data_IF_191461860214
#
_entry.id   IF_191461860214
#
_cell.length_a   1.000
_cell.length_b   1.000
_cell.length_c   1.000
_cell.angle_alpha   90.00
_cell.angle_beta   90.00
_cell.angle_gamma   90.00
#
_symmetry.space_group_name_H-M   'P 1'
#
loop_
_entity.id
_entity.type
_entity.pdbx_description
1 polymer ?
#
# COMPACT_ATOMS: atom_id res chain seq x y z
N UNK A 1 12.18 17.67 3.75
CA UNK A 1 11.37 17.46 4.74
C UNK A 1 9.94 16.24 4.14
N UNK A 2 10.17 15.78 5.36
CA UNK A 2 9.29 14.53 5.02
C UNK A 2 7.51 14.96 5.77
N UNK A 3 6.64 14.90 4.70
CA UNK A 3 5.39 15.01 5.17
C UNK A 3 4.58 13.79 5.65
N UNK A 4 3.40 14.16 6.76
CA UNK A 4 2.57 12.94 7.29
C UNK A 4 2.69 11.73 6.44
N UNK A 5 2.47 10.78 6.81
CA UNK A 5 2.53 9.69 5.89
C UNK A 5 0.89 9.62 6.05
N UNK A 6 0.15 9.20 4.84
CA UNK A 6 -1.32 9.44 4.47
C UNK A 6 -1.58 7.58 4.55
N UNK A 7 -0.67 6.73 5.09
CA UNK A 7 -1.43 5.85 5.41
C UNK A 7 0.41 4.76 6.22
N UNK A 8 -0.50 3.31 6.74
CA UNK A 8 0.36 2.83 7.31
C UNK A 8 1.13 1.44 6.37
N UNK A 9 0.84 1.62 5.39
CA UNK A 9 1.25 -0.18 4.35
C UNK A 9 2.37 0.22 3.68
N UNK A 10 2.41 1.55 3.36
CA UNK A 10 3.51 1.65 1.84
C UNK A 10 4.70 1.05 1.94
N UNK A 11 5.45 1.42 2.92
CA UNK A 11 6.60 0.31 3.11
C UNK A 11 6.47 -1.35 3.29
N UNK A 12 5.64 -1.55 3.87
CA UNK A 12 5.46 -3.18 3.93
C UNK A 12 5.11 -3.65 2.16
N UNK A 13 4.27 -2.63 1.91
CA UNK A 13 3.36 -3.33 0.28
C UNK A 13 4.75 -2.75 -0.73
N UNK A 14 5.74 -2.40 -0.60
CA UNK A 14 7.25 -2.12 -1.20
C UNK A 14 8.03 -3.61 -1.55
N UNK A 15 8.04 -3.55 0.04
CA UNK A 15 8.63 -4.75 0.86
C UNK A 15 7.94 -5.86 0.13
N UNK A 16 6.91 -6.34 0.23
CA UNK A 16 6.52 -7.74 -0.51
C UNK A 16 6.46 -7.68 -1.44
N UNK A 17 6.14 -6.64 -2.59
CA UNK A 17 6.33 -6.30 -4.11
C UNK A 17 8.02 -7.10 -4.42
N UNK A 18 8.99 -6.43 -3.52
CA UNK A 18 10.27 -6.81 -3.76
C UNK A 18 10.65 -8.15 -3.66
N UNK A 19 10.31 -8.66 -2.88
CA UNK A 19 10.16 -10.22 -2.23
C UNK A 19 9.65 -10.95 -3.18
N UNK A 20 8.60 -10.85 -3.66
CA UNK A 20 7.86 -11.51 -4.87
C UNK A 20 8.45 -11.28 -6.28
N UNK A 21 9.50 -10.32 -6.16
CA UNK A 21 10.21 -9.93 -7.73
C UNK A 21 9.53 -9.23 -8.49
N UNK A 22 8.72 -8.23 -7.96
CA UNK A 22 7.43 -7.44 -8.73
C UNK A 22 8.07 -6.45 -9.33
N UNK A 23 8.29 -5.76 -10.30
CA UNK A 23 8.29 -4.44 -10.69
C UNK A 23 7.03 -3.72 -9.92
N UNK A 24 7.20 -2.11 -10.04
CA UNK A 24 5.66 -1.51 -10.17
C UNK A 24 4.70 -1.79 -10.84
N UNK A 25 5.14 -1.55 -12.18
CA UNK A 25 4.48 -2.27 -13.41
C UNK A 25 3.97 -3.29 -13.41
N UNK A 26 4.34 -4.45 -13.05
CA UNK A 26 4.08 -5.65 -13.14
C UNK A 26 3.08 -5.88 -12.02
N UNK A 27 3.17 -5.42 -10.57
CA UNK A 27 1.97 -5.64 -9.48
C UNK A 27 0.93 -4.71 -9.96
N UNK A 28 1.19 -3.39 -10.80
CA UNK A 28 0.02 -2.78 -10.91
C UNK A 28 -0.54 -3.31 -11.84
N UNK A 29 -0.34 -4.47 -13.14
CA UNK A 29 -0.98 -4.92 -13.71
C UNK A 29 -1.70 -6.27 -13.22
N UNK A 30 -1.25 -6.77 -12.30
CA UNK A 30 -2.21 -7.95 -10.98
C UNK A 30 -2.88 -7.24 -10.55
N UNK A 31 -3.00 -6.07 -9.80
CA UNK A 31 -3.81 -5.83 -9.46
C UNK A 31 -5.13 -4.93 -10.22
N UNK A 32 -4.77 -4.66 -11.28
CA UNK A 32 -5.84 -4.13 -12.52
C UNK A 32 -6.74 -5.85 -12.86
N UNK A 33 -5.89 -7.12 -13.28
CA UNK A 33 -6.55 -8.28 -12.74
C UNK A 33 -7.57 -8.76 -11.82
N UNK A 34 -7.03 -8.21 -10.58
CA UNK A 34 -8.08 -8.49 -9.03
C UNK A 34 -8.98 -7.40 -9.75
N UNK A 35 -9.38 -6.74 -10.21
CA UNK A 35 -10.38 -5.70 -9.84
C UNK A 35 -9.69 -4.17 -9.68
N UNK A 36 -8.66 -3.74 -9.51
CA UNK A 36 -8.17 -2.76 -8.96
C UNK A 36 -7.42 -1.97 -10.05
N UNK A 37 -8.32 -0.58 -10.95
CA UNK A 37 -6.92 -0.42 -12.14
C UNK A 37 -6.51 1.16 -11.51
N UNK A 38 -5.48 0.06 -10.82
CA UNK A 38 -4.64 1.35 -10.14
C UNK A 38 -3.37 1.57 -11.19
N UNK A 39 -2.73 2.58 -11.48
CA UNK A 39 -1.63 2.64 -12.21
C UNK A 39 -0.36 2.69 -11.57
N UNK A 40 0.70 2.38 -12.55
CA UNK A 40 2.06 2.44 -11.85
C UNK A 40 2.31 3.54 -10.80
N UNK A 41 2.10 5.08 -11.40
CA UNK A 41 2.09 6.18 -10.27
C UNK A 41 1.59 6.27 -9.13
N UNK A 42 0.22 5.36 -9.25
CA UNK A 42 -0.60 5.48 -8.31
C UNK A 42 -0.17 4.43 -7.14
N UNK A 43 0.11 3.57 -7.63
CA UNK A 43 1.04 2.39 -6.56
C UNK A 43 2.34 3.06 -6.27
N UNK A 44 3.58 3.86 -6.54
CA UNK A 44 4.13 4.14 -6.07
C UNK A 44 4.22 5.38 -5.45
N UNK A 45 2.87 6.06 -5.08
CA UNK A 45 2.53 6.85 -3.99
C UNK A 45 2.04 6.74 -3.08
N UNK A 46 1.60 5.14 -3.23
CA UNK A 46 1.04 4.20 -2.11
C UNK A 46 2.36 3.55 -1.40
N UNK A 47 3.18 3.09 -1.95
CA UNK A 47 4.46 2.72 -1.29
C UNK A 47 5.71 3.81 -0.78
N UNK A 48 5.51 5.08 -0.95
CA UNK A 48 5.71 6.32 -0.65
C UNK A 48 4.93 7.08 0.44
N UNK A 49 3.88 6.35 0.56
CA UNK A 49 2.98 7.04 1.87
C UNK A 49 2.28 8.58 1.53
N UNK A 50 2.19 8.83 -0.06
CA UNK A 50 1.55 9.74 -0.35
C UNK A 50 0.41 9.53 -0.42
N UNK A 51 -0.17 8.64 -0.47
CA UNK A 51 -1.84 8.53 -0.98
C UNK A 51 -2.37 7.60 0.26
N UNK A 52 -3.73 8.01 0.60
CA UNK A 52 -4.59 6.68 0.97
C UNK A 52 -4.83 5.36 0.72
N UNK A 53 -5.08 4.78 1.79
CA UNK A 53 -5.73 3.71 1.04
C UNK A 53 -6.86 2.70 1.93
N UNK A 54 -7.75 2.37 1.32
CA UNK A 54 -8.83 2.18 1.77
C UNK A 54 -8.97 0.56 1.84
N UNK A 55 -10.43 0.41 2.83
CA UNK A 55 -10.19 -1.12 3.18
C UNK A 55 -10.60 -1.93 2.09
N UNK A 56 -11.32 -1.84 1.47
CA UNK A 56 -10.92 -2.31 -0.39
C UNK A 56 -9.96 -2.65 -0.74
N UNK A 57 -8.91 -1.78 -0.87
CA UNK A 57 -7.86 -1.52 -1.40
C UNK A 57 -7.20 -2.61 -0.56
N UNK A 58 -7.01 -2.78 -0.01
CA UNK A 58 -6.07 -3.38 1.42
C UNK A 58 -6.23 -4.60 1.15
N UNK A 59 -7.37 -4.98 0.56
CA UNK A 59 -8.19 -6.90 0.57
C UNK A 59 -7.93 -6.91 -1.16
N UNK A 60 -7.77 -6.17 -1.54
CA UNK A 60 -7.30 -6.89 -3.33
C UNK A 60 -5.18 -6.74 -2.95
N UNK A 61 -4.79 -5.62 -2.51
CA UNK A 61 -3.53 -5.93 -2.12
C UNK A 61 -3.50 -7.23 -1.26
N UNK A 62 -3.85 -7.45 -0.24
CA UNK A 62 -3.50 -8.86 0.27
C UNK A 62 -3.78 -9.78 -0.52
N UNK A 63 -4.56 -9.58 -1.38
CA UNK A 63 -4.49 -11.05 -1.90
C UNK A 63 -4.15 -11.00 -3.48
N UNK A 64 -3.77 -10.24 -4.21
CA UNK A 64 -2.56 -10.16 -5.01
C UNK A 64 -1.27 -10.29 -4.60
N UNK A 65 -0.68 -9.99 -2.99
CA UNK A 65 0.73 -10.15 -2.95
C UNK A 65 0.29 -11.22 -2.24
N UNK A 66 -0.32 -12.29 -1.97
CA UNK A 66 -0.52 -13.63 -1.46
C UNK A 66 -0.08 -13.32 -0.04
N UNK A 67 -0.69 -12.17 0.90
CA UNK A 67 -0.16 -12.14 2.13
C UNK A 67 -1.49 -12.01 2.84
N UNK A 68 -1.76 -12.35 4.59
CA UNK A 68 -2.45 -11.67 5.15
C UNK A 68 -2.82 -10.56 5.47
N UNK A 69 -3.70 -9.69 5.44
CA UNK A 69 -4.17 -8.38 5.72
C UNK A 69 -3.20 -7.98 6.85
N UNK A 70 -2.95 -8.56 7.69
CA UNK A 70 -1.99 -7.85 8.87
C UNK A 70 -0.51 -8.12 8.46
N UNK A 71 -0.37 -8.72 7.42
CA UNK A 71 1.14 -8.85 6.52
C UNK A 71 1.32 -7.81 5.92
N UNK A 72 0.14 -6.77 5.68
CA UNK A 72 0.42 -5.45 5.13
C UNK A 72 0.98 -4.33 6.03
N UNK A 73 1.09 -4.60 7.29
CA UNK A 73 1.78 -3.59 8.22
C UNK A 73 2.92 -3.81 8.87
N UNK A 74 3.37 -2.63 8.96
CA UNK A 74 4.50 -3.16 9.76
C UNK A 74 4.21 -3.86 11.23
N UNK A 75 5.38 -4.36 11.97
CA UNK A 75 5.34 -5.07 13.17
C UNK A 75 4.85 -3.93 13.96
N UNK A 76 5.72 -2.84 13.93
CA UNK A 76 5.28 -1.69 14.76
C UNK A 76 4.96 -0.62 13.98
N UNK A 77 3.88 -0.47 13.71
CA UNK A 77 3.25 0.58 12.83
C UNK A 77 4.00 2.10 13.80
N UNK A 78 4.33 2.78 12.93
CA UNK A 78 4.50 4.14 13.33
C UNK A 78 3.77 5.18 12.73
N UNK A 79 3.42 6.44 13.14
CA UNK A 79 2.67 7.33 12.66
C UNK A 79 1.19 6.83 12.83
N UNK A 80 0.79 6.35 13.27
CA UNK A 80 -0.71 5.94 13.29
C UNK A 80 -1.84 7.20 13.81
N UNK A 81 -0.86 8.35 14.82
CA UNK A 81 -1.94 9.01 15.04
C UNK A 81 -1.86 10.51 13.57
N UNK A 82 -0.48 10.31 13.15
CA UNK A 82 -1.07 11.30 12.21
C UNK A 82 -1.68 10.58 10.98
N UNK A 83 -1.93 9.12 10.62
CA UNK A 83 -2.39 8.84 9.80
C UNK A 83 -3.76 8.89 10.22
N UNK A 84 -4.54 8.81 11.30
CA UNK A 84 -5.54 8.75 11.28
C UNK A 84 -6.19 10.43 11.47
N UNK A 85 -5.34 11.45 11.51
CA UNK A 85 -6.15 12.50 11.70
C UNK A 85 -6.00 12.97 10.21
N UNK A 86 -4.64 12.14 9.05
CA UNK A 86 -4.86 13.17 7.57
C UNK A 86 -6.50 12.43 7.07
N UNK A 87 -7.00 11.39 7.70
CA UNK A 87 -8.02 10.09 7.24
C UNK A 87 -9.27 11.04 8.21
N UNK A 88 -9.42 12.16 8.92
CA UNK A 88 -10.43 12.89 9.32
C UNK A 88 -10.84 13.80 8.48
N UNK A 89 -10.01 14.32 7.88
CA UNK A 89 -9.89 15.65 6.79
C UNK A 89 -11.10 15.24 5.58
#
# INVERSE_FOLDING_TARGET
>A
MAESPQNLVGPQVRRLRIEAGLSQEALAAKLQVNGWDLSRAGLSKIEAGLRRVNDAELWVLAKTLRCQLTGLYPSKPANVSSVVRNGGK
#
